data_IF_449571471991
#
_entry.id   IF_449571471991
#
_cell.length_a   1.000
_cell.length_b   1.000
_cell.length_c   1.000
_cell.angle_alpha   90.00
_cell.angle_beta   90.00
_cell.angle_gamma   90.00
#
_symmetry.space_group_name_H-M   'P 1'
#
loop_
_entity.id
_entity.type
_entity.pdbx_description
1 polymer ?
#
# COMPACT_ATOMS: atom_id res chain seq x y z
N UNK A 1 3.75 12.17 7.66
CA UNK A 1 2.56 11.60 8.01
C UNK A 1 1.90 12.80 8.83
N UNK A 2 0.84 13.10 8.74
CA UNK A 2 0.25 14.80 9.15
C UNK A 2 0.11 14.20 10.98
N UNK A 3 -0.18 15.46 11.75
CA UNK A 3 0.02 15.06 12.85
C UNK A 3 -1.35 15.34 13.83
N UNK A 4 -2.57 15.82 12.61
CA UNK A 4 -3.65 15.86 13.16
C UNK A 4 -4.62 14.54 12.84
N UNK A 5 -3.89 13.35 12.51
CA UNK A 5 -4.65 12.23 11.75
C UNK A 5 -4.70 11.44 12.99
N UNK A 6 -5.59 10.24 13.31
CA UNK A 6 -5.92 9.44 14.14
C UNK A 6 -4.35 8.38 14.36
N UNK A 7 -4.16 7.50 15.27
CA UNK A 7 -3.29 6.73 14.90
C UNK A 7 -3.35 5.74 14.12
N UNK A 8 -4.60 5.18 13.52
CA UNK A 8 -5.21 4.64 12.31
C UNK A 8 -4.83 4.39 11.06
N UNK A 9 -5.23 6.29 10.88
CA UNK A 9 -5.04 6.53 9.75
C UNK A 9 -3.69 6.88 9.13
N UNK A 10 -2.90 7.44 10.37
CA UNK A 10 -1.30 7.53 10.08
C UNK A 10 -0.69 5.68 9.60
N UNK A 11 -1.14 5.03 10.39
CA UNK A 11 -0.67 3.76 10.13
C UNK A 11 -1.37 3.05 8.40
N UNK A 12 -2.63 3.81 8.34
CA UNK A 12 -2.95 3.42 6.58
C UNK A 12 -2.26 4.32 5.63
N UNK A 13 -1.64 5.61 6.20
CA UNK A 13 -0.82 6.35 5.25
C UNK A 13 0.45 5.85 5.04
N UNK A 14 0.93 5.35 6.48
CA UNK A 14 2.53 4.73 6.05
C UNK A 14 2.73 3.33 5.14
N UNK A 15 1.31 2.11 5.50
CA UNK A 15 0.65 1.45 4.58
C UNK A 15 0.46 1.63 3.18
N UNK A 16 -0.05 2.31 2.76
CA UNK A 16 0.34 3.26 1.44
C UNK A 16 1.29 3.50 1.07
N UNK A 17 2.22 4.33 1.43
CA UNK A 17 3.48 5.47 0.91
C UNK A 17 4.43 3.64 0.48
N UNK A 18 4.72 2.63 1.69
CA UNK A 18 4.94 1.46 1.33
C UNK A 18 4.49 0.36 0.21
N UNK A 19 3.26 0.10 -0.13
CA UNK A 19 2.73 -0.23 -0.88
C UNK A 19 3.58 0.70 -2.69
N UNK A 20 3.79 1.90 -2.40
CA UNK A 20 4.13 2.30 -3.45
C UNK A 20 5.68 1.78 -3.61
N UNK A 21 6.06 1.23 -2.95
CA UNK A 21 7.89 0.70 -3.02
C UNK A 21 7.58 -0.76 -3.45
N UNK A 22 6.48 -1.25 -2.60
CA UNK A 22 6.88 -2.94 -2.88
C UNK A 22 5.66 -3.10 -4.04
N UNK A 23 5.31 -2.54 -4.18
CA UNK A 23 4.56 -2.82 -6.24
C UNK A 23 5.46 -2.71 -6.82
N UNK A 24 6.27 -1.67 -6.53
CA UNK A 24 7.41 -1.39 -7.68
C UNK A 24 7.68 0.09 -8.00
N UNK A 25 6.00 0.76 -7.87
CA UNK A 25 6.11 1.99 -8.58
C UNK A 25 6.87 3.00 -8.60
N UNK A 26 7.46 2.69 -7.54
CA UNK A 26 8.90 3.59 -7.53
C UNK A 26 10.11 3.17 -8.32
N UNK A 27 9.74 2.30 -8.85
CA UNK A 27 10.88 1.10 -9.22
C UNK A 27 11.71 0.29 -8.41
N UNK A 28 12.94 -0.24 -8.71
CA UNK A 28 13.50 -1.21 -8.21
C UNK A 28 14.80 -1.05 -8.52
N UNK A 29 15.58 -1.75 -7.63
CA UNK A 29 17.32 -1.33 -7.39
C UNK A 29 17.43 -3.24 -7.57
N UNK A 30 18.50 -3.55 -7.84
CA UNK A 30 19.29 -4.58 -8.27
C UNK A 30 19.18 -5.88 -7.26
N UNK A 31 18.72 -5.54 -6.12
CA UNK A 31 18.19 -6.17 -4.98
C UNK A 31 17.47 -6.78 -4.45
N UNK A 32 16.80 -5.94 -5.18
CA UNK A 32 14.82 -5.88 -4.61
C UNK A 32 14.05 -7.11 -5.01
N UNK A 33 13.35 -8.02 -4.48
CA UNK A 33 12.55 -8.94 -5.25
C UNK A 33 11.22 -9.07 -5.40
N UNK A 34 10.65 -7.05 -6.06
CA UNK A 34 9.63 -7.03 -6.68
C UNK A 34 10.04 -6.62 -7.77
N UNK A 35 9.43 -6.37 -9.15
CA UNK A 35 9.50 -6.12 -10.28
C UNK A 35 8.95 -4.57 -10.43
N UNK A 36 10.78 -3.38 -11.06
CA UNK A 36 9.74 -2.32 -11.42
C UNK A 36 9.08 -2.34 -11.96
N UNK A 37 7.81 -1.47 -11.85
CA UNK A 37 6.27 -1.31 -12.63
C UNK A 37 6.28 0.48 -12.80
N UNK A 38 7.42 1.09 -12.73
CA UNK A 38 7.55 3.23 -12.52
C UNK A 38 6.75 3.38 -14.09
N UNK A 39 6.35 3.13 -14.73
CA UNK A 39 6.04 3.50 -15.73
C UNK A 39 4.62 2.93 -15.88
N UNK A 40 3.65 2.76 -14.85
CA UNK A 40 2.34 2.18 -14.84
C UNK A 40 1.45 3.88 -14.67
N UNK A 41 0.40 3.67 -14.69
CA UNK A 41 -0.17 5.16 -14.58
C UNK A 41 -0.84 5.59 -13.23
N UNK A 42 -0.53 6.70 -13.06
CA UNK A 42 -0.84 7.02 -11.78
C UNK A 42 -1.87 6.32 -11.15
N UNK A 43 -3.09 6.37 -11.90
CA UNK A 43 -4.43 5.98 -11.24
C UNK A 43 -4.33 4.18 -11.03
N UNK A 44 -3.98 3.51 -11.69
CA UNK A 44 -3.71 2.36 -11.37
C UNK A 44 -2.66 1.80 -10.00
N UNK A 45 -1.25 2.84 -10.10
CA UNK A 45 -0.61 2.93 -8.45
C UNK A 45 -1.49 2.81 -7.45
N UNK A 46 -2.22 4.17 -7.47
CA UNK A 46 -2.75 4.03 -6.75
C UNK A 46 -3.75 3.31 -6.33
N UNK A 47 -4.71 3.11 -7.01
CA UNK A 47 -5.57 2.07 -6.49
C UNK A 47 -4.87 0.56 -6.11
N UNK A 48 -4.01 0.34 -6.55
CA UNK A 48 -3.03 -0.55 -6.07
C UNK A 48 -2.27 -0.56 -4.56
N UNK A 49 -2.09 0.75 -4.37
CA UNK A 49 -1.21 1.69 -3.25
C UNK A 49 -2.45 1.14 -1.85
N UNK A 50 -3.95 1.78 -2.44
CA UNK A 50 -4.59 1.93 -1.38
C UNK A 50 -5.40 0.61 -1.38
N UNK A 51 -5.67 -0.37 -1.82
CA UNK A 51 -5.92 -1.68 -1.83
C UNK A 51 -4.91 -2.71 -0.71
N UNK A 52 -3.58 -2.28 -0.92
CA UNK A 52 -2.61 -2.98 0.42
C UNK A 52 -2.99 -2.39 1.54
N UNK A 53 -3.07 -0.86 1.30
CA UNK A 53 -3.19 -0.24 2.81
C UNK A 53 -4.67 -0.47 3.36
N UNK A 54 -5.78 -0.98 2.33
CA UNK A 54 -6.97 -1.36 2.95
C UNK A 54 -7.07 -2.72 3.79
N UNK A 55 -6.00 -3.69 3.30
CA UNK A 55 -6.11 -4.83 3.08
C UNK A 55 -5.21 -5.07 4.58
N UNK A 56 -3.56 -4.16 4.78
CA UNK A 56 -3.12 -4.56 5.64
C UNK A 56 -3.73 -3.76 6.99
N UNK A 57 -4.41 -2.61 7.42
CA UNK A 57 -5.41 -2.11 8.35
C UNK A 57 -6.39 -2.92 8.56
N UNK A 58 -7.63 -3.31 7.27
CA UNK A 58 -8.48 -4.23 8.43
C UNK A 58 -7.86 -6.25 8.53
N UNK A 59 -7.39 -6.36 8.33
CA UNK A 59 -6.60 -7.47 8.82
C UNK A 59 -5.88 -7.18 9.92
N UNK A 60 -5.67 -6.28 10.82
CA UNK A 60 -5.01 -5.85 11.73
C UNK A 60 -6.23 -5.26 12.36
N UNK A 61 -7.48 -5.54 12.05
CA UNK A 61 -8.37 -4.93 13.05
C UNK A 61 -9.18 -3.31 12.81
N UNK A 62 -7.71 -2.17 12.08
CA UNK A 62 -7.77 -0.69 12.18
C UNK A 62 -8.95 -0.71 11.42
N UNK A 63 -10.02 0.27 11.62
CA UNK A 63 -10.85 0.98 10.96
C UNK A 63 -10.15 2.54 10.77
N UNK A 64 -9.41 2.20 9.44
CA UNK A 64 -8.46 3.41 8.64
C UNK A 64 -9.85 4.12 8.00
N UNK A 65 -9.65 5.24 7.84
CA UNK A 65 -10.56 5.99 6.64
C UNK A 65 -10.16 5.56 5.16
N UNK A 66 -9.15 4.67 4.67
CA UNK A 66 -8.80 4.55 4.08
C UNK A 66 -10.18 3.57 2.96
N UNK A 67 -11.10 3.36 3.37
CA UNK A 67 -12.29 2.99 2.87
C UNK A 67 -12.66 4.08 1.80
N UNK A 68 -12.64 5.44 2.30
CA UNK A 68 -13.39 6.51 1.21
C UNK A 68 -12.96 6.44 -0.26
N UNK A 69 -11.71 6.06 -0.60
CA UNK A 69 -11.23 6.09 -2.25
C UNK A 69 -12.04 5.18 -2.91
N UNK A 70 -12.20 3.55 -2.62
CA UNK A 70 -12.64 2.83 -2.87
C UNK A 70 -13.77 3.07 -2.97
N UNK A 71 -15.03 4.11 -2.79
CA UNK A 71 -15.76 4.02 -2.67
C UNK A 71 -16.06 5.06 -3.53
N UNK A 72 -15.54 6.01 -4.20
CA UNK A 72 -15.46 7.61 -4.72
C UNK A 72 -15.62 6.51 -6.35
N UNK A 73 -14.76 5.35 -6.47
CA UNK A 73 -14.48 5.02 -7.89
C UNK A 73 -15.55 3.82 -7.92
N UNK A 74 -16.47 3.85 -7.36
CA UNK A 74 -17.86 2.54 -7.69
C UNK A 74 -19.08 3.64 -7.73
N UNK A 75 -18.81 4.95 -7.09
CA UNK A 75 -19.85 5.97 -7.34
C UNK A 75 -19.85 7.03 -8.79
N UNK A 76 -18.50 6.82 -9.73
CA UNK A 76 -18.31 7.82 -10.96
C UNK A 76 -18.54 6.92 -12.64
N UNK A 77 -18.84 6.02 -11.86
CA UNK A 77 -18.64 4.89 -13.08
C UNK A 77 -17.94 4.86 -14.30
N UNK A 78 -16.56 4.77 -13.85
CA UNK A 78 -15.30 5.48 -14.19
C UNK A 78 -15.19 3.80 -14.45
N UNK A 79 -14.60 3.37 -15.54
CA UNK A 79 -13.71 1.96 -15.70
C UNK A 79 -12.41 1.95 -14.98
N UNK A 80 -12.95 0.93 -14.35
CA UNK A 80 -11.34 0.42 -13.40
C UNK A 80 -10.73 0.13 -14.04
N UNK A 81 -9.52 0.92 -13.75
CA UNK A 81 -7.88 0.97 -14.40
C UNK A 81 -7.40 -0.54 -14.09
N UNK A 82 -6.99 -1.37 -15.18
CA UNK A 82 -6.49 -2.51 -15.09
C UNK A 82 -5.20 -2.65 -13.69
N UNK A 83 -5.30 -3.52 -12.61
CA UNK A 83 -4.42 -3.47 -11.19
C UNK A 83 -4.31 -5.18 -11.12
N UNK A 84 -2.91 -5.44 -10.41
CA UNK A 84 -2.30 -6.72 -10.33
C UNK A 84 -2.36 -6.93 -8.60
N UNK A 85 -3.78 -7.96 -8.77
CA UNK A 85 -3.85 -8.83 -7.35
C UNK A 85 -2.76 -9.37 -6.63
N UNK A 86 -1.73 -10.03 -7.69
CA UNK A 86 -0.37 -10.54 -7.39
C UNK A 86 0.38 -9.71 -6.61
N UNK A 87 0.34 -8.26 -6.99
CA UNK A 87 1.09 -7.45 -6.90
C UNK A 87 0.79 -7.17 -4.96
N UNK A 88 -0.58 -6.53 -5.26
CA UNK A 88 -1.32 -6.53 -3.87
C UNK A 88 -0.97 -7.68 -2.81
N UNK A 89 -1.11 -8.65 -3.26
CA UNK A 89 -1.38 -9.79 -2.10
C UNK A 89 0.30 -10.02 -1.77
N UNK A 90 1.24 -10.11 -2.63
CA UNK A 90 2.52 -9.86 -1.86
C UNK A 90 3.19 -8.70 -1.22
N UNK A 91 2.82 -7.35 -1.57
CA UNK A 91 3.07 -6.05 -1.04
C UNK A 91 2.48 -6.46 0.61
N UNK A 92 1.07 -6.91 0.52
CA UNK A 92 0.55 -7.10 1.92
C UNK A 92 1.52 -7.96 2.56
N UNK A 93 1.27 -8.88 2.20
CA UNK A 93 1.97 -9.75 3.02
C UNK A 93 3.28 -9.47 3.18
N UNK A 94 4.43 -8.65 2.33
CA UNK A 94 5.51 -8.28 3.17
C UNK A 94 5.65 -6.96 4.42
N UNK A 95 4.52 -6.61 4.04
CA UNK A 95 3.93 -5.23 4.51
C UNK A 95 3.65 -5.67 6.03
N UNK A 96 2.89 -6.97 6.19
CA UNK A 96 2.27 -7.40 7.01
C UNK A 96 3.51 -7.97 7.99
N UNK A 97 4.38 -8.99 7.09
CA UNK A 97 5.51 -9.44 8.16
C UNK A 97 6.65 -8.31 8.86
N UNK A 98 7.18 -7.58 7.81
CA UNK A 98 7.68 -6.62 8.62
C UNK A 98 7.27 -6.20 9.81
N UNK A 99 5.78 -5.89 10.08
CA UNK A 99 5.04 -5.17 10.93
C UNK A 99 5.24 -6.08 12.33
N UNK A 100 5.61 -7.88 11.90
CA UNK A 100 5.48 -8.26 12.83
C UNK A 100 7.07 -8.52 13.64
N UNK A 101 7.79 -7.46 13.20
CA UNK A 101 9.42 -8.01 13.35
C UNK A 101 9.59 -6.43 14.40
N UNK A 102 10.35 -6.82 15.43
CA UNK A 102 10.83 -5.67 16.11
C UNK A 102 11.89 -5.08 14.96
N UNK A 103 12.46 -3.79 14.45
CA UNK A 103 13.07 -3.67 13.83
C UNK A 103 14.17 -3.38 15.13
N UNK A 104 15.49 -4.77 14.48
CA UNK A 104 16.54 -4.90 15.24
C UNK A 104 17.72 -3.43 14.61
N UNK A 105 17.65 -2.70 15.46
CA UNK A 105 18.84 -1.32 15.04
C UNK A 105 19.45 -1.85 14.24
N UNK A 106 20.31 -1.79 13.04
CA UNK A 106 21.53 -1.94 12.05
C UNK A 106 22.97 -1.69 12.76
N UNK A 107 23.57 -2.89 13.28
CA UNK A 107 24.78 -2.90 13.83
C UNK A 107 25.72 -1.75 13.45
N UNK A 108 26.06 -0.68 13.94
CA UNK A 108 26.44 0.25 13.75
C UNK A 108 28.58 -0.07 13.68
#
# INVERSE_FOLDING_TARGET
LNRDHSQEDRYATLAHELAHIFCGHLGVHEEDWWKGRAKLDNQQAEIEAESVAYLVCRRRGLLASSEKYLADYINDDAEMPPFSLHTIFQATAFIEEMGKSQWKKAKK
#
